data_IF_350026255865
#
_entry.id   IF_350026255865
#
_cell.length_a   1.000
_cell.length_b   1.000
_cell.length_c   1.000
_cell.angle_alpha   90.00
_cell.angle_beta   90.00
_cell.angle_gamma   90.00
#
_symmetry.space_group_name_H-M   'P 1'
#
loop_
_entity.id
_entity.type
_entity.pdbx_description
1 polymer ?
#
# COMPACT_ATOMS: atom_id res chain seq x y z
N UNK A 1 -23.17 -5.55 7.98
CA UNK A 1 -22.76 -4.61 7.33
C UNK A 1 -21.39 -4.41 7.58
N UNK A 2 -20.49 -4.47 6.09
CA UNK A 2 -18.71 -3.88 6.38
C UNK A 2 -19.14 -2.35 6.29
N UNK A 3 -18.29 -2.30 7.60
CA UNK A 3 -18.06 -1.20 7.63
C UNK A 3 -16.82 -0.59 7.04
N UNK A 4 -16.21 -1.14 6.25
CA UNK A 4 -15.82 -0.40 5.46
C UNK A 4 -13.93 -0.52 5.77
N UNK A 5 -13.30 -0.13 4.65
CA UNK A 5 -11.81 0.07 5.24
C UNK A 5 -11.15 1.38 4.58
N UNK A 6 -10.28 1.79 4.90
CA UNK A 6 -9.28 2.81 4.82
C UNK A 6 -8.03 2.46 4.67
N UNK A 7 -6.86 3.19 3.98
CA UNK A 7 -5.87 2.87 3.39
C UNK A 7 -4.87 4.09 3.46
N UNK A 8 -4.08 4.81 4.08
CA UNK A 8 -3.43 5.94 3.60
C UNK A 8 -2.11 5.68 3.12
N UNK A 9 -1.06 6.48 2.59
CA UNK A 9 0.30 6.08 1.91
C UNK A 9 1.07 7.13 1.38
N UNK A 10 1.87 7.60 1.57
CA UNK A 10 2.75 8.93 1.52
C UNK A 10 4.47 8.38 0.77
N UNK A 11 4.98 8.84 -0.10
CA UNK A 11 6.00 8.61 -0.61
C UNK A 11 6.79 9.23 0.48
N UNK A 12 8.09 8.59 0.38
CA UNK A 12 8.96 8.62 1.69
C UNK A 12 10.45 9.44 1.08
N UNK A 13 10.61 8.13 -0.06
CA UNK A 13 11.96 8.25 -0.72
C UNK A 13 12.14 7.21 -1.61
N UNK A 14 13.50 7.54 -2.73
CA UNK A 14 13.70 6.83 -3.15
C UNK A 14 15.02 5.85 -3.23
N UNK A 15 15.60 4.52 -2.94
CA UNK A 15 16.69 4.17 -3.12
C UNK A 15 16.91 3.43 -4.00
N UNK A 16 17.85 3.06 -4.94
CA UNK A 16 18.56 2.21 -5.51
C UNK A 16 17.46 1.42 -6.48
N UNK A 17 16.69 2.38 -7.14
CA UNK A 17 15.93 2.65 -7.85
C UNK A 17 14.15 1.65 -7.47
N UNK A 18 14.11 1.58 -6.10
CA UNK A 18 12.87 1.34 -5.90
C UNK A 18 12.57 2.61 -4.71
N UNK A 19 10.95 2.57 -4.81
CA UNK A 19 10.49 3.69 -4.29
C UNK A 19 9.99 3.58 -3.31
N UNK A 20 9.91 3.79 -2.12
CA UNK A 20 9.69 3.92 -0.43
C UNK A 20 8.41 4.65 -0.21
N UNK A 21 7.21 3.97 0.61
CA UNK A 21 6.32 4.16 0.58
C UNK A 21 6.05 4.04 2.39
N UNK A 22 5.51 4.67 3.12
CA UNK A 22 5.04 4.69 4.27
C UNK A 22 3.34 4.42 4.27
N UNK A 23 3.04 3.32 4.89
CA UNK A 23 1.04 3.26 4.90
C UNK A 23 0.84 3.03 6.55
N UNK A 24 -0.65 3.30 6.27
CA UNK A 24 -1.41 3.25 7.48
C UNK A 24 -2.70 2.69 7.25
N UNK A 25 -3.51 2.88 7.75
CA UNK A 25 -4.86 2.60 7.46
C UNK A 25 -5.57 1.55 8.92
N UNK A 26 -7.07 1.31 8.43
CA UNK A 26 -7.63 0.33 9.49
C UNK A 26 -8.69 -0.48 8.78
N UNK A 27 -8.97 -1.37 9.76
CA UNK A 27 -10.19 -2.15 9.29
C UNK A 27 -11.82 -2.01 9.86
N UNK A 28 -12.59 -0.95 9.69
CA UNK A 28 -13.35 -0.36 10.41
C UNK A 28 -14.25 -1.77 10.72
N UNK A 29 -14.32 -2.85 10.37
CA UNK A 29 -14.76 -3.84 10.97
C UNK A 29 -14.05 -4.90 12.67
N UNK A 30 -13.30 -4.20 12.53
CA UNK A 30 -12.11 -4.37 13.73
C UNK A 30 -12.15 -3.88 14.85
N UNK A 31 -12.12 -3.95 15.94
CA UNK A 31 -11.43 -2.77 16.83
C UNK A 31 -10.24 -2.25 16.63
N UNK A 32 -9.96 -1.51 15.98
CA UNK A 32 -8.78 -0.75 15.15
C UNK A 32 -8.04 0.45 17.28
N UNK A 33 -7.12 0.58 17.33
CA UNK A 33 -6.92 1.35 18.16
C UNK A 33 -7.09 2.94 17.07
N UNK A 34 -7.70 3.74 17.52
CA UNK A 34 -8.22 4.54 16.91
C UNK A 34 -7.37 5.92 16.77
N UNK A 35 -6.01 5.72 17.26
CA UNK A 35 -4.62 6.56 16.58
C UNK A 35 -3.69 5.58 15.55
N UNK A 36 -4.41 5.06 15.70
CA UNK A 36 -3.73 3.98 14.49
C UNK A 36 -3.54 4.28 13.08
N UNK A 37 -4.63 5.22 12.15
CA UNK A 37 -4.50 4.72 10.64
C UNK A 37 -4.09 5.98 10.22
N UNK A 38 -2.88 6.76 11.32
CA UNK A 38 -2.56 7.80 10.36
C UNK A 38 -1.16 8.00 10.84
N UNK A 39 -0.37 6.75 11.42
CA UNK A 39 0.95 6.25 12.29
C UNK A 39 2.10 6.26 11.39
N UNK A 40 1.86 6.16 9.70
CA UNK A 40 2.32 5.73 8.90
C UNK A 40 3.45 4.64 9.43
N UNK A 41 2.95 3.68 9.55
CA UNK A 41 4.33 2.61 10.29
C UNK A 41 4.49 1.69 9.50
N UNK A 42 3.55 1.31 8.56
CA UNK A 42 4.40 0.39 7.66
C UNK A 42 5.11 0.86 6.59
N UNK A 43 5.87 -0.14 5.89
CA UNK A 43 6.86 0.37 4.77
C UNK A 43 6.39 -0.64 3.23
N UNK A 44 6.18 -0.32 2.13
CA UNK A 44 5.75 -0.92 1.03
C UNK A 44 7.31 -0.46 0.05
N UNK A 45 8.31 -1.59 -0.51
CA UNK A 45 9.31 -0.67 -1.49
C UNK A 45 8.52 -1.40 -3.07
N UNK A 46 8.36 -0.51 -3.72
CA UNK A 46 7.98 -0.96 -5.21
C UNK A 46 9.26 0.00 -5.96
N UNK A 47 9.88 -1.23 -7.19
CA UNK A 47 10.48 -0.98 -7.96
C UNK A 47 10.10 -0.01 -8.81
N UNK A 48 10.90 1.29 -8.96
CA UNK A 48 10.47 1.81 -9.96
C UNK A 48 9.38 1.53 -11.80
N UNK A 49 10.38 0.31 -12.00
CA UNK A 49 10.04 0.26 -13.58
C UNK A 49 8.73 -0.77 -13.32
N UNK A 50 8.46 -1.20 -12.01
CA UNK A 50 7.16 -1.74 -12.30
C UNK A 50 6.18 -1.06 -12.45
N UNK A 51 5.64 0.34 -12.03
CA UNK A 51 5.15 1.76 -12.28
C UNK A 51 5.20 1.73 -13.78
N UNK A 52 5.65 1.52 -14.92
CA UNK A 52 5.95 1.38 -16.38
C UNK A 52 4.90 0.24 -17.11
N UNK A 53 5.19 -0.90 -16.02
CA UNK A 53 4.41 -2.05 -16.82
C UNK A 53 2.59 -2.17 -16.84
N UNK A 54 1.94 -3.52 -17.40
CA UNK A 54 0.98 -3.59 -17.43
C UNK A 54 0.29 -3.78 -16.64
N UNK A 55 0.75 -4.53 -15.66
CA UNK A 55 0.06 -4.88 -14.91
C UNK A 55 1.32 -5.40 -13.64
N UNK A 56 0.81 -4.71 -11.95
CA UNK A 56 2.00 -4.80 -10.98
C UNK A 56 1.64 -6.34 -10.51
N UNK A 57 0.45 -6.93 -10.65
CA UNK A 57 0.59 -8.22 -10.00
C UNK A 57 1.68 -9.27 -9.88
N UNK A 58 2.02 -9.51 -10.83
CA UNK A 58 3.56 -10.64 -11.54
C UNK A 58 4.28 -9.54 -10.61
N UNK A 59 4.79 -8.55 -10.42
CA UNK A 59 6.08 -7.83 -9.99
C UNK A 59 5.72 -7.99 -8.02
N UNK A 60 4.74 -8.57 -7.51
CA UNK A 60 4.75 -8.87 -6.44
C UNK A 60 5.39 -10.69 -6.11
N UNK A 61 4.62 -11.67 -7.00
CA UNK A 61 5.32 -12.95 -6.98
C UNK A 61 7.03 -12.55 -7.29
N UNK A 62 7.68 -12.15 -7.90
CA UNK A 62 8.66 -12.03 -8.71
C UNK A 62 9.65 -11.38 -7.51
N UNK A 63 8.69 -10.54 -6.47
CA UNK A 63 9.09 -9.86 -5.16
C UNK A 63 10.58 -8.41 -5.61
N UNK A 64 10.11 -7.50 -6.62
CA UNK A 64 9.87 -6.71 -7.16
C UNK A 64 9.33 -5.13 -6.20
N UNK A 65 7.99 -5.52 -5.82
CA UNK A 65 7.17 -5.25 -4.78
C UNK A 65 7.04 -5.96 -3.42
N UNK A 66 7.63 -5.44 -2.39
CA UNK A 66 7.77 -6.05 -1.28
C UNK A 66 7.00 -5.35 -0.24
N UNK A 67 6.00 -5.80 0.76
CA UNK A 67 5.99 -4.94 2.08
C UNK A 67 7.23 -5.14 3.50
N UNK A 68 7.81 -4.28 3.23
CA UNK A 68 9.33 -4.14 4.29
C UNK A 68 8.55 -4.13 5.52
N UNK A 69 7.31 -3.41 6.41
CA UNK A 69 7.27 -3.86 7.54
C UNK A 69 5.60 -3.46 7.20
N UNK A 70 4.86 -4.23 8.09
CA UNK A 70 3.40 -4.07 8.24
C UNK A 70 2.91 -2.80 9.29
N UNK A 71 2.12 -2.31 8.29
CA UNK A 71 1.53 -1.22 9.73
C UNK A 71 0.81 -2.28 10.66
N UNK A 72 1.09 -1.28 12.21
CA UNK A 72 0.11 -1.71 12.86
C UNK A 72 -1.31 -2.34 12.94
N UNK A 73 -2.24 -1.74 12.19
CA UNK A 73 -3.23 -2.01 11.65
C UNK A 73 -3.70 -3.27 10.43
N UNK A 74 -2.32 -4.21 10.04
CA UNK A 74 -2.21 -4.91 9.11
C UNK A 74 -3.34 -5.99 9.31
N UNK A 75 -3.76 -6.63 8.08
CA UNK A 75 -5.22 -7.47 8.27
C UNK A 75 -4.87 -8.20 6.92
N UNK A 76 -5.41 -9.33 7.88
CA UNK A 76 -5.16 -10.74 6.58
C UNK A 76 -6.14 -10.82 5.64
N UNK A 77 -7.05 -11.18 4.78
CA UNK A 77 -8.08 -11.78 4.67
C UNK A 77 -8.01 -13.13 4.17
N UNK A 78 -8.40 -14.60 4.48
CA UNK A 78 -8.07 -15.49 4.09
C UNK A 78 -6.68 -16.08 3.83
N UNK A 79 -6.56 -16.62 2.90
CA UNK A 79 -4.86 -17.57 2.81
C UNK A 79 -3.57 -16.59 2.43
N UNK A 80 -4.28 -15.02 2.30
CA UNK A 80 -3.55 -13.65 1.70
C UNK A 80 -2.13 -13.81 2.40
N UNK A 81 -1.02 -13.96 1.80
CA UNK A 81 0.31 -13.53 2.29
C UNK A 81 0.77 -11.71 2.84
N UNK A 82 -0.38 -11.24 2.46
CA UNK A 82 0.34 -9.94 2.36
C UNK A 82 -0.87 -8.75 3.01
N UNK A 83 -0.70 -8.13 3.87
CA UNK A 83 -1.25 -7.20 4.77
C UNK A 83 -2.19 -6.63 3.19
N UNK A 84 -3.87 -6.96 3.76
CA UNK A 84 -5.00 -6.56 2.27
C UNK A 84 -4.75 -4.80 2.41
N UNK A 85 -4.60 -3.93 3.61
CA UNK A 85 -4.36 -2.23 3.13
C UNK A 85 -3.57 -2.19 2.69
N UNK A 86 -2.28 -3.01 2.43
CA UNK A 86 -0.79 -2.56 1.57
C UNK A 86 -1.41 -2.57 0.23
N UNK A 87 -1.96 -3.70 -0.46
CA UNK A 87 -2.18 -4.51 -0.96
C UNK A 87 -3.13 -3.60 -2.14
N UNK A 88 -4.16 -2.87 -1.51
CA UNK A 88 -5.11 -1.89 -2.14
C UNK A 88 -4.14 -0.72 -2.20
N UNK A 89 -3.24 -0.11 -1.16
CA UNK A 89 -2.86 0.86 -1.37
C UNK A 89 -1.45 1.06 -2.51
N UNK A 90 -1.33 -0.35 -2.89
CA UNK A 90 -0.40 -0.65 -3.97
C UNK A 90 -0.76 -0.47 -5.87
N UNK A 91 -2.08 -1.13 -5.58
CA UNK A 91 -2.91 -0.92 -6.50
C UNK A 91 -3.36 0.85 -6.87
N UNK A 92 -3.57 1.75 -6.01
CA UNK A 92 -3.88 3.31 -5.79
C UNK A 92 -2.67 3.73 -6.38
N UNK A 93 -1.44 3.43 -5.70
CA UNK A 93 -0.46 3.72 -6.10
C UNK A 93 -0.06 3.74 -7.92
N UNK A 94 -0.32 2.66 -7.97
CA UNK A 94 -0.09 1.61 -9.66
C UNK A 94 -1.47 3.12 -10.38
N UNK A 95 -2.91 3.40 -9.89
CA UNK A 95 -3.41 3.49 -10.91
C UNK A 95 -3.43 5.16 -10.94
N UNK A 96 -3.12 5.70 -9.69
CA UNK A 96 -2.85 7.01 -9.75
C UNK A 96 -1.53 7.38 -10.54
N UNK A 97 -0.76 6.89 -10.84
CA UNK A 97 0.96 7.17 -11.96
C UNK A 97 0.47 6.93 -12.66
N UNK A 98 -0.57 5.59 -13.25
CA UNK A 98 -0.75 5.95 -14.80
C UNK A 98 -1.69 6.62 -15.32
N UNK A 99 -2.78 7.19 -14.55
CA UNK A 99 -3.61 8.51 -14.48
C UNK A 99 -2.88 9.72 -14.84
N UNK A 100 -2.24 10.14 -13.89
CA UNK A 100 -1.34 11.21 -13.63
C UNK A 100 0.03 11.12 -14.89
N UNK A 101 0.69 10.40 -14.75
CA UNK A 101 2.00 10.45 -15.35
C UNK A 101 3.47 10.70 -14.53
N UNK A 102 2.91 10.82 -13.26
CA UNK A 102 3.72 11.39 -12.16
C UNK A 102 3.61 10.45 -11.05
N UNK A 103 4.65 10.31 -10.68
CA UNK A 103 4.51 9.55 -8.57
C UNK A 103 4.13 10.19 -8.40
N UNK A 104 2.88 9.57 -7.65
CA UNK A 104 1.94 10.11 -6.96
C UNK A 104 2.91 10.50 -5.48
N UNK A 105 2.66 11.43 -4.80
CA UNK A 105 3.30 11.91 -3.11
C UNK A 105 2.51 11.49 -2.26
N UNK A 106 0.78 11.32 -2.36
CA UNK A 106 0.47 10.55 -1.55
C UNK A 106 -0.95 10.30 -1.93
N UNK A 107 -1.59 9.11 -1.52
CA UNK A 107 -2.52 8.27 -1.71
C UNK A 107 -3.36 7.64 -0.69
N UNK A 108 -4.54 7.83 -0.77
CA UNK A 108 -5.88 7.45 -0.11
C UNK A 108 -6.46 7.18 -0.48
N UNK A 109 -7.29 5.75 -0.04
CA UNK A 109 -8.36 5.24 -0.32
C UNK A 109 -9.70 4.80 0.83
N UNK A 110 -10.86 4.99 0.55
CA UNK A 110 -12.26 4.61 1.44
C UNK A 110 -12.92 3.46 0.28
N UNK A 111 -13.11 2.09 1.32
CA UNK A 111 -13.88 1.05 0.71
C UNK A 111 -14.64 0.72 1.47
#
# INVERSE_FOLDING_TARGET
MSLGFEGYARYKEESDGYLIYEYSGANWNLPNEEEGCLLYDGLISIEKNVLNEEEWGKAVDEGRIKIIKECKNAFYRYEMKFDYLAIHIIRHIYVDYKKIGKLPQEVSFIQ
#
